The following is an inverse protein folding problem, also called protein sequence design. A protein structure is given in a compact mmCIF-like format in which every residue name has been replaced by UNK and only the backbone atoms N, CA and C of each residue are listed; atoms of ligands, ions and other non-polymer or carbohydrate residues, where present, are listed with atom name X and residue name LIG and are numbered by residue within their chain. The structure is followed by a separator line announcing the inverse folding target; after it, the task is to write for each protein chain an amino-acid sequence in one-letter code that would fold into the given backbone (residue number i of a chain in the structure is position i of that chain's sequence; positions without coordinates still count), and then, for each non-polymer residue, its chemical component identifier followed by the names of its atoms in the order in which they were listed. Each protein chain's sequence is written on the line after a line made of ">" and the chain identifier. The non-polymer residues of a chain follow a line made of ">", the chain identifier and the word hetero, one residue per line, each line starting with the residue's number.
data_IF_527021340434
#
_entry.id   IF_527021340434
#
_cell.length_a   1.000
_cell.length_b   1.000
_cell.length_c   1.000
_cell.angle_alpha   90.00
_cell.angle_beta   90.00
_cell.angle_gamma   90.00
#
_symmetry.space_group_name_H-M   'P 1'
#
loop_
_entity.id
_entity.type
_entity.pdbx_description
1 polymer ?
#
# COMPACT_ATOMS: atom_id res chain seq x y z
N UNK A 1 -63.44 -48.42 16.85
CA UNK A 1 -63.48 -47.23 15.65
C UNK A 1 -62.52 -46.18 16.60
N UNK A 2 -61.83 -45.72 15.77
CA UNK A 2 -60.91 -44.42 15.97
C UNK A 2 -59.75 -44.59 17.03
N UNK A 3 -58.36 -44.92 17.09
CA UNK A 3 -57.07 -44.36 17.76
C UNK A 3 -57.35 -42.40 17.43
N UNK A 4 -56.56 -42.23 18.56
CA UNK A 4 -55.97 -40.27 18.50
C UNK A 4 -55.12 -40.62 18.97
N UNK A 5 -53.83 -40.70 18.55
CA UNK A 5 -52.41 -40.61 19.05
C UNK A 5 -51.90 -38.80 18.18
N UNK A 6 -51.94 -37.87 19.18
CA UNK A 6 -51.18 -36.76 18.82
C UNK A 6 -49.99 -37.15 18.76
N UNK A 7 -49.20 -36.61 17.35
CA UNK A 7 -47.88 -36.59 16.76
C UNK A 7 -47.65 -34.91 17.50
N UNK A 8 -46.67 -35.02 18.02
CA UNK A 8 -45.98 -34.02 18.51
C UNK A 8 -44.86 -33.07 17.27
N UNK A 9 -45.01 -32.42 16.52
CA UNK A 9 -44.36 -31.87 15.64
C UNK A 9 -43.44 -31.03 15.99
N UNK A 10 -41.93 -31.47 16.06
CA UNK A 10 -40.83 -31.53 16.40
C UNK A 10 -40.24 -30.42 15.14
N UNK A 11 -40.65 -29.17 15.34
CA UNK A 11 -40.46 -27.87 14.47
C UNK A 11 -38.61 -27.52 14.55
N UNK A 12 -38.10 -28.75 13.69
CA UNK A 12 -36.68 -28.02 13.36
C UNK A 12 -36.12 -26.61 12.72
N UNK A 13 -36.11 -25.71 13.34
CA UNK A 13 -35.48 -24.77 13.06
C UNK A 13 -34.25 -24.22 12.57
N UNK A 14 -33.64 -24.98 11.47
CA UNK A 14 -32.51 -24.91 11.03
C UNK A 14 -31.92 -23.45 10.72
N UNK A 15 -31.33 -23.11 11.61
CA UNK A 15 -30.34 -22.09 11.99
C UNK A 15 -29.33 -22.23 10.79
N UNK A 16 -29.59 -21.01 9.50
CA UNK A 16 -28.51 -21.21 8.80
C UNK A 16 -28.10 -20.12 9.07
N UNK A 17 -27.34 -20.48 9.67
CA UNK A 17 -25.85 -19.78 9.94
C UNK A 17 -25.16 -18.90 8.86
N UNK A 18 -25.56 -17.78 8.17
CA UNK A 18 -25.02 -16.94 7.12
C UNK A 18 -23.69 -16.78 7.61
N UNK A 19 -22.24 -17.71 7.58
CA UNK A 19 -21.18 -16.93 7.35
C UNK A 19 -21.31 -16.34 6.41
N UNK A 20 -21.48 -15.04 6.85
CA UNK A 20 -21.03 -13.41 6.25
C UNK A 20 -19.35 -14.12 6.19
N UNK A 21 -18.83 -14.24 4.95
CA UNK A 21 -17.41 -14.43 4.42
C UNK A 21 -17.40 -13.14 4.67
N UNK A 22 -16.76 -12.97 5.63
CA UNK A 22 -15.89 -11.72 6.27
C UNK A 22 -14.58 -11.54 4.81
N UNK A 23 -14.63 -10.90 4.13
CA UNK A 23 -13.55 -10.46 3.46
C UNK A 23 -12.52 -10.56 4.02
N UNK A 24 -11.45 -11.43 4.03
CA UNK A 24 -10.23 -11.62 4.68
C UNK A 24 -9.12 -10.39 4.27
N UNK A 25 -8.45 -9.80 5.54
CA UNK A 25 -7.55 -8.84 5.25
C UNK A 25 -6.31 -9.24 4.21
N UNK A 26 -6.52 -10.94 4.48
CA UNK A 26 -5.04 -11.58 3.31
C UNK A 26 -5.99 -11.78 1.71
N UNK A 27 -7.22 -11.29 1.28
CA UNK A 27 -7.52 -12.06 0.34
C UNK A 27 -7.43 -10.37 -0.72
N UNK A 28 -6.89 -9.39 -0.65
CA UNK A 28 -6.06 -7.57 -1.02
C UNK A 28 -5.05 -7.20 -0.70
N UNK A 29 -3.97 -8.52 0.07
CA UNK A 29 -2.58 -8.35 0.63
C UNK A 29 -2.39 -9.64 0.73
N UNK A 30 -1.84 -10.52 -0.07
CA UNK A 30 -1.66 -11.60 0.45
C UNK A 30 0.43 -11.63 1.33
N UNK A 31 0.17 -12.61 2.54
CA UNK A 31 0.95 -12.32 3.28
C UNK A 31 1.65 -13.75 3.35
N UNK A 32 1.10 -14.47 2.32
CA UNK A 32 2.14 -16.71 2.80
C UNK A 32 3.05 -16.16 2.26
N UNK A 33 4.14 -17.03 3.07
CA UNK A 33 5.90 -16.83 2.44
C UNK A 33 6.09 -17.36 0.91
N UNK A 34 6.49 -17.11 0.05
CA UNK A 34 6.88 -17.67 -0.95
C UNK A 34 6.76 -16.93 -2.34
N UNK A 35 5.42 -15.87 -1.66
CA UNK A 35 4.95 -15.04 -2.61
C UNK A 35 6.00 -13.65 -3.20
N UNK A 36 5.89 -13.83 -4.35
CA UNK A 36 6.58 -12.58 -5.00
C UNK A 36 6.14 -12.01 -6.31
N UNK A 37 6.05 -10.88 -6.06
CA UNK A 37 5.85 -9.58 -6.84
C UNK A 37 6.56 -9.06 -8.05
N UNK A 38 6.84 -8.58 -9.05
CA UNK A 38 7.65 -7.95 -9.60
C UNK A 38 7.08 -7.07 -10.69
N UNK A 39 7.40 -6.03 -10.52
CA UNK A 39 6.83 -4.52 -10.86
C UNK A 39 7.63 -3.77 -12.13
N UNK A 40 7.33 -3.06 -13.43
CA UNK A 40 7.40 -2.48 -13.94
C UNK A 40 7.51 -1.14 -13.06
N UNK A 41 8.41 -0.11 -12.88
CA UNK A 41 8.55 1.12 -12.57
C UNK A 41 8.44 1.78 -13.37
N UNK A 42 7.99 2.93 -13.73
CA UNK A 42 8.07 4.18 -14.16
C UNK A 42 8.07 5.72 -13.66
N UNK A 43 9.27 6.23 -13.32
CA UNK A 43 9.48 7.21 -12.61
C UNK A 43 10.02 8.27 -13.16
N UNK A 44 8.92 9.51 -13.06
CA UNK A 44 8.97 11.20 -14.05
C UNK A 44 9.30 12.28 -12.85
N UNK A 45 10.57 12.67 -13.26
CA UNK A 45 11.69 14.08 -12.35
C UNK A 45 11.25 15.05 -13.17
N UNK A 46 11.85 15.87 -12.63
CA UNK A 46 12.20 17.14 -13.55
C UNK A 46 13.15 16.99 -14.97
N UNK A 47 13.75 16.00 -14.07
CA UNK A 47 15.23 15.45 -15.37
C UNK A 47 15.02 14.97 -16.07
N UNK A 48 13.23 14.27 -15.93
CA UNK A 48 12.98 13.28 -16.98
C UNK A 48 12.42 11.63 -16.93
N UNK A 49 11.78 11.06 -17.43
CA UNK A 49 11.38 9.70 -17.44
C UNK A 49 12.30 8.41 -17.25
N UNK A 50 12.23 8.13 -16.56
CA UNK A 50 13.31 6.81 -15.65
C UNK A 50 12.42 5.52 -15.71
N UNK A 51 12.94 3.99 -16.04
CA UNK A 51 12.23 3.14 -16.13
C UNK A 51 12.91 2.12 -15.22
N UNK A 52 12.70 1.41 -14.46
CA UNK A 52 13.14 0.58 -13.46
C UNK A 52 12.56 -0.35 -13.14
N UNK A 53 13.10 -1.84 -12.21
CA UNK A 53 12.21 -2.48 -11.69
C UNK A 53 12.15 -2.56 -10.13
N UNK A 54 10.48 -2.87 -9.56
CA UNK A 54 10.50 -2.62 -8.26
C UNK A 54 9.82 -4.43 -7.94
N UNK A 55 10.13 -4.89 -6.96
CA UNK A 55 10.45 -6.66 -6.42
C UNK A 55 10.17 -6.68 -4.91
N UNK A 56 9.00 -7.77 -4.60
CA UNK A 56 8.52 -7.89 -3.48
C UNK A 56 8.73 -8.79 -3.18
N UNK A 57 9.72 -9.68 -2.08
CA UNK A 57 9.45 -10.99 -1.51
C UNK A 57 8.78 -11.08 -0.07
N UNK A 58 7.34 -12.29 0.11
CA UNK A 58 6.85 -12.27 1.45
C UNK A 58 7.91 -13.11 1.72
N UNK A 59 8.44 -12.91 3.38
CA UNK A 59 9.58 -14.24 3.54
C UNK A 59 8.83 -14.41 4.83
N UNK A 60 9.00 -16.01 5.40
CA UNK A 60 8.04 -16.61 6.41
C UNK A 60 8.04 -15.49 7.71
N UNK A 61 6.83 -15.51 8.46
CA UNK A 61 6.90 -14.59 9.55
C UNK A 61 7.68 -14.66 10.67
N UNK A 62 8.02 -13.69 11.31
CA UNK A 62 9.08 -13.42 12.18
C UNK A 62 8.39 -13.38 13.36
N UNK A 63 8.99 -13.87 14.74
CA UNK A 63 8.28 -13.71 16.10
C UNK A 63 9.67 -12.69 17.08
N UNK A 64 9.51 -11.46 16.81
CA UNK A 64 10.65 -10.10 17.58
C UNK A 64 9.74 -9.64 18.75
N UNK A 65 9.97 -9.85 20.16
CA UNK A 65 10.12 -9.59 21.04
C UNK A 65 8.26 -10.08 21.25
N UNK A 66 8.15 -11.54 21.46
CA UNK A 66 6.76 -11.76 21.48
C UNK A 66 5.71 -11.29 20.30
N UNK A 67 5.98 -10.27 19.06
CA UNK A 67 4.92 -10.11 18.40
C UNK A 67 5.25 -11.17 16.71
N UNK A 68 4.47 -11.57 16.48
CA UNK A 68 4.35 -11.43 15.41
C UNK A 68 4.32 -10.64 13.88
N UNK A 69 5.35 -10.74 13.18
CA UNK A 69 5.37 -9.73 11.93
C UNK A 69 5.87 -10.79 10.51
N UNK A 70 4.51 -9.91 9.60
CA UNK A 70 5.17 -10.43 8.24
C UNK A 70 6.42 -9.70 7.66
N UNK A 71 6.84 -10.54 7.24
CA UNK A 71 8.18 -9.54 6.74
C UNK A 71 8.38 -9.39 5.36
N UNK A 72 8.43 -8.41 4.57
CA UNK A 72 8.74 -8.42 3.10
C UNK A 72 9.86 -8.24 2.73
N UNK A 73 10.98 -8.78 2.05
CA UNK A 73 11.93 -7.92 1.38
C UNK A 73 12.14 -7.43 -0.12
N UNK A 74 12.42 -6.07 0.28
CA UNK A 74 12.48 -5.54 -1.36
C UNK A 74 13.77 -5.84 -2.78
N UNK A 75 13.62 -5.87 -3.47
CA UNK A 75 14.77 -6.08 -4.87
C UNK A 75 15.76 -5.21 -4.09
N UNK A 76 15.98 -4.06 -3.08
CA UNK A 76 16.98 -3.13 -2.52
C UNK A 76 17.66 -3.53 -1.76
N UNK A 77 17.14 -4.88 -0.96
CA UNK A 77 17.45 -5.68 0.01
C UNK A 77 17.13 -5.08 1.60
N UNK A 78 16.39 -4.10 1.48
CA UNK A 78 16.05 -3.64 2.99
C UNK A 78 14.70 -4.25 2.88
N UNK A 79 13.87 -4.40 3.98
CA UNK A 79 13.07 -4.91 4.77
C UNK A 79 11.45 -4.54 4.94
N UNK A 80 10.49 -4.64 4.65
CA UNK A 80 9.48 -4.01 5.32
C UNK A 80 8.91 -5.16 6.85
N UNK A 81 8.58 -4.37 7.72
CA UNK A 81 7.51 -5.13 8.74
C UNK A 81 6.61 -4.92 8.64
N UNK A 82 5.47 -5.87 8.96
CA UNK A 82 3.91 -5.80 8.80
C UNK A 82 3.41 -6.11 10.21
N UNK A 83 2.47 -5.68 10.30
CA UNK A 83 1.20 -6.31 11.61
C UNK A 83 -0.09 -6.20 11.42
N UNK A 84 -0.61 -7.49 11.68
CA UNK A 84 -2.16 -7.53 11.25
C UNK A 84 -3.16 -7.26 13.02
N UNK A 85 -3.72 -5.79 12.83
CA UNK A 85 -4.66 -5.62 13.85
C UNK A 85 -6.13 -5.73 13.49
N UNK A 86 -6.63 -5.69 14.36
CA UNK A 86 -8.44 -5.41 14.28
C UNK A 86 -8.82 -4.21 13.57
N UNK A 87 -7.51 -3.09 13.17
CA UNK A 87 -7.68 -1.76 12.34
C UNK A 87 -7.33 -2.05 10.92
N UNK A 88 -6.10 -2.96 10.39
CA UNK A 88 -6.35 -3.07 9.26
C UNK A 88 -4.72 -3.99 9.33
N UNK A 89 -4.20 -3.37 8.17
CA UNK A 89 -2.81 -4.02 7.92
C UNK A 89 -1.81 -2.93 8.24
N UNK A 90 -0.76 -2.68 8.93
CA UNK A 90 0.18 -1.72 9.44
C UNK A 90 1.54 -2.02 9.05
N UNK A 91 1.97 -1.50 7.77
CA UNK A 91 3.62 -1.29 8.38
C UNK A 91 4.05 -0.69 9.36
N UNK A 92 5.04 -1.56 10.22
CA UNK A 92 5.67 -1.11 11.25
C UNK A 92 6.42 -0.37 11.22
N UNK A 93 7.98 -1.18 10.66
CA UNK A 93 8.81 -0.70 10.52
C UNK A 93 9.72 -1.08 8.86
N UNK A 94 10.53 -0.08 8.58
CA UNK A 94 11.71 -0.76 8.02
C UNK A 94 13.41 -0.58 8.13
N UNK A 95 14.07 -1.95 7.77
CA UNK A 95 14.82 -2.00 8.01
C UNK A 95 15.64 -2.03 6.45
N UNK A 96 16.94 -1.01 6.77
CA UNK A 96 17.60 -0.89 5.43
C UNK A 96 19.24 -0.99 5.80
N UNK A 97 20.11 -1.62 4.80
CA UNK A 97 21.41 -1.88 5.45
C UNK A 97 22.21 -0.12 4.03
N UNK A 98 22.75 0.71 4.97
CA UNK A 98 23.56 1.60 4.12
C UNK A 98 24.85 1.56 4.33
N UNK A 99 25.76 1.18 3.42
CA UNK A 99 27.25 0.53 3.28
C UNK A 99 27.79 -0.52 4.41
N UNK A 100 27.71 -0.39 6.14
CA UNK A 100 28.10 -1.58 6.78
C UNK A 100 26.56 -1.00 8.21
N UNK A 101 26.17 -0.48 7.82
CA UNK A 101 25.24 -0.24 9.19
C UNK A 101 23.66 -0.31 8.52
N UNK A 102 22.86 -1.54 9.22
CA UNK A 102 21.54 -1.84 9.27
C UNK A 102 21.25 -0.62 10.10
N UNK A 103 19.83 -0.17 9.82
CA UNK A 103 19.51 0.94 10.47
C UNK A 103 17.46 0.63 10.20
N UNK A 104 17.00 0.46 11.23
CA UNK A 104 15.59 0.17 11.52
C UNK A 104 14.82 1.30 12.01
N UNK A 105 13.77 1.68 10.97
CA UNK A 105 12.93 3.08 10.73
C UNK A 105 11.41 2.55 11.46
N UNK A 106 11.34 3.30 12.36
CA UNK A 106 9.21 3.08 12.69
C UNK A 106 8.63 4.31 11.84
N UNK A 107 7.87 3.27 11.21
CA UNK A 107 6.71 3.94 9.70
C UNK A 107 5.56 4.23 10.54
N UNK A 108 4.40 3.36 11.47
CA UNK A 108 3.47 3.33 11.54
C UNK A 108 2.52 3.93 10.20
N UNK A 109 2.56 3.32 9.32
CA UNK A 109 1.43 3.50 8.26
C UNK A 109 0.67 2.70 7.67
N UNK A 110 -0.54 2.54 7.83
CA UNK A 110 -1.30 1.44 7.11
C UNK A 110 -1.79 1.46 5.45
N UNK A 111 -1.04 0.21 5.30
CA UNK A 111 -1.51 0.08 3.74
C UNK A 111 -3.09 0.27 3.53
N UNK A 112 -3.81 -0.48 4.39
CA UNK A 112 -5.48 -0.33 4.35
C UNK A 112 -6.31 -0.64 5.94
N UNK A 113 -7.50 0.21 5.57
CA UNK A 113 -8.04 -0.14 7.37
C UNK A 113 -9.23 -0.85 6.84
N UNK A 114 -9.63 -2.08 7.98
CA UNK A 114 -11.06 -2.72 7.97
C UNK A 114 -12.27 -1.90 8.64
N UNK A 115 -13.63 -1.94 7.89
CA UNK A 115 -13.71 -3.12 6.93
C UNK A 115 -13.47 -2.62 5.66
N UNK A 116 -13.20 -3.62 4.59
CA UNK A 116 -12.75 -3.23 3.27
C UNK A 116 -13.56 -2.95 2.08
N UNK A 117 -14.53 -2.38 2.84
CA UNK A 117 -15.83 -1.81 1.66
C UNK A 117 -15.46 -0.24 1.86
N UNK A 118 -15.78 0.12 0.22
CA UNK A 118 -16.32 1.45 -0.03
C UNK A 118 -16.87 2.13 1.06
N UNK A 119 -16.10 3.16 1.37
CA UNK A 119 -16.07 4.52 2.27
C UNK A 119 -15.53 4.50 3.50
N UNK A 120 -14.34 3.18 3.72
CA UNK A 120 -13.90 2.68 4.66
C UNK A 120 -12.39 4.41 4.88
N UNK A 121 -12.64 4.99 5.62
CA UNK A 121 -11.36 6.03 5.39
C UNK A 121 -10.60 5.67 6.79
N UNK A 122 -9.15 6.58 6.62
CA UNK A 122 -8.11 6.02 7.35
C UNK A 122 -7.30 7.50 7.49
N UNK A 123 -6.77 8.47 8.50
CA UNK A 123 -5.30 9.12 8.38
C UNK A 123 -4.33 8.54 8.37
N UNK A 124 -2.99 9.05 7.62
CA UNK A 124 -1.62 8.71 7.95
C UNK A 124 -0.64 9.83 7.54
N UNK A 125 0.03 9.82 8.01
CA UNK A 125 1.60 11.06 7.54
C UNK A 125 2.54 9.81 6.58
N UNK A 126 2.78 10.59 5.46
CA UNK A 126 3.81 10.09 4.85
C UNK A 126 4.80 10.88 4.02
N UNK A 127 5.92 10.37 3.50
CA UNK A 127 7.15 10.65 3.54
C UNK A 127 6.83 11.30 2.10
N UNK A 128 7.33 12.83 1.38
CA UNK A 128 7.47 12.56 -0.29
C UNK A 128 8.74 11.55 -0.31
N UNK A 129 8.95 11.72 -2.13
CA UNK A 129 9.45 10.32 -2.23
C UNK A 129 10.09 10.82 -3.87
N UNK A 130 9.27 11.43 -4.55
CA UNK A 130 9.33 11.61 -5.61
C UNK A 130 9.65 12.95 -6.74
N UNK A 131 9.24 14.27 -5.16
CA UNK A 131 10.45 15.45 -5.66
C UNK A 131 11.97 15.60 -6.00
N UNK A 132 12.29 15.05 -6.90
CA UNK A 132 13.79 14.66 -6.97
C UNK A 132 14.49 15.79 -8.11
N UNK A 133 15.27 16.29 -8.35
CA UNK A 133 16.37 17.15 -9.52
C UNK A 133 17.60 17.26 -9.22
N UNK A 134 18.42 16.94 -10.40
CA UNK A 134 19.66 16.88 -10.58
C UNK A 134 20.33 17.79 -10.82
N UNK A 135 20.71 18.85 -10.56
CA UNK A 135 21.75 20.18 -11.00
C UNK A 135 23.19 20.12 -11.38
N UNK A 136 23.92 21.20 -11.95
CA UNK A 136 25.06 21.94 -12.00
C UNK A 136 25.52 22.40 -10.54
N UNK A 137 26.95 22.60 -10.24
CA UNK A 137 28.01 22.22 -11.13
C UNK A 137 28.69 20.73 -10.83
N UNK A 138 28.12 19.68 -10.07
CA UNK A 138 28.53 18.73 -9.43
C UNK A 138 27.62 17.61 -9.73
N UNK A 139 26.16 17.61 -10.64
CA UNK A 139 25.12 16.53 -10.46
C UNK A 139 24.59 16.68 -9.09
N UNK A 140 24.24 17.66 -8.21
CA UNK A 140 23.97 17.22 -7.08
C UNK A 140 22.81 16.86 -6.93
N UNK A 141 21.88 15.65 -6.43
CA UNK A 141 20.61 15.82 -6.44
C UNK A 141 19.89 16.84 -5.09
N UNK A 142 18.55 17.06 -5.65
CA UNK A 142 18.08 17.65 -4.54
C UNK A 142 16.93 17.17 -4.70
N UNK A 143 16.73 17.01 -3.11
CA UNK A 143 15.27 15.75 -3.21
C UNK A 143 14.61 16.47 -1.82
N UNK A 144 13.08 16.83 -1.93
CA UNK A 144 12.18 17.47 -0.95
C UNK A 144 11.59 16.05 -0.43
N UNK A 145 11.66 15.86 1.36
CA UNK A 145 11.29 15.02 2.26
C UNK A 145 10.79 15.86 2.91
N UNK A 146 8.86 15.61 2.36
CA UNK A 146 8.41 16.18 3.23
C UNK A 146 7.29 15.48 3.81
N UNK A 147 6.93 15.57 5.49
CA UNK A 147 5.70 14.32 6.67
C UNK A 147 4.80 15.13 5.76
N UNK A 148 3.62 14.67 5.32
CA UNK A 148 2.73 14.93 4.43
C UNK A 148 1.71 14.45 5.27
N UNK A 149 0.85 14.83 6.26
CA UNK A 149 -0.31 13.87 6.72
C UNK A 149 -1.46 14.00 5.57
N UNK A 150 -2.41 12.84 5.08
CA UNK A 150 -2.92 12.40 4.67
C UNK A 150 -3.84 11.45 4.86
N UNK A 151 -5.11 11.54 4.31
CA UNK A 151 -6.47 11.27 4.24
C UNK A 151 -6.44 10.01 3.08
N UNK A 152 -6.72 8.50 3.55
CA UNK A 152 -6.78 7.63 2.10
C UNK A 152 -8.28 7.50 2.74
N UNK A 153 -8.99 6.53 1.56
CA UNK A 153 -9.67 6.05 1.29
C UNK A 153 -10.28 5.07 0.27
N UNK A 154 -11.10 3.88 0.29
CA UNK A 154 -11.60 2.83 -0.07
C UNK A 154 -12.94 3.39 -0.91
N UNK A 155 -12.70 3.72 -2.65
CA UNK A 155 -13.45 4.05 -3.46
C UNK A 155 -14.25 3.33 -4.36
N UNK A 156 -13.19 2.01 -4.40
CA UNK A 156 -14.03 1.26 -5.33
C UNK A 156 -13.64 -0.15 -4.97
N UNK A 157 -14.77 -1.23 -5.12
CA UNK A 157 -14.46 -2.73 -4.66
C UNK A 157 -14.19 -3.19 -6.04
N UNK A 158 -14.95 -2.87 -6.84
CA UNK A 158 -15.28 -3.45 -8.73
C UNK A 158 -14.38 -3.42 -9.57
N UNK A 159 -13.13 -2.24 -9.22
CA UNK A 159 -12.28 -1.89 -10.71
C UNK A 159 -11.91 -3.01 -11.32
N UNK A 160 -11.97 -2.98 -12.23
CA UNK A 160 -11.07 -3.80 -13.12
C UNK A 160 -9.80 -2.84 -14.05
N UNK A 161 -8.66 -3.82 -14.20
CA UNK A 161 -7.40 -3.36 -13.67
C UNK A 161 -6.39 -4.28 -15.09
N UNK A 162 -6.25 -3.81 -16.44
CA UNK A 162 -5.03 -4.02 -16.79
C UNK A 162 -3.72 -4.01 -16.56
N UNK A 163 -3.32 -5.21 -16.60
CA UNK A 163 -1.33 -4.58 -16.75
C UNK A 163 -0.83 -5.77 -17.17
N UNK A 164 0.66 -5.67 -17.60
CA UNK A 164 1.39 -6.76 -18.06
C UNK A 164 1.09 -8.22 -17.51
N UNK A 165 1.19 -8.41 -16.33
CA UNK A 165 0.92 -9.40 -15.70
C UNK A 165 -0.83 -10.23 -15.87
N UNK A 166 -1.68 -9.59 -16.59
CA UNK A 166 -3.23 -9.71 -17.24
C UNK A 166 -4.24 -8.57 -16.64
N UNK A 167 -5.45 -9.17 -16.96
CA UNK A 167 -6.55 -8.36 -16.51
C UNK A 167 -7.00 -8.77 -15.05
N UNK A 168 -7.18 -7.92 -14.06
CA UNK A 168 -7.77 -8.46 -12.75
C UNK A 168 -9.33 -7.64 -12.12
N UNK A 169 -10.00 -8.38 -12.31
CA UNK A 169 -11.14 -7.93 -12.12
C UNK A 169 -11.71 -7.83 -10.16
N UNK A 170 -12.65 -7.03 -9.85
CA UNK A 170 -13.25 -7.08 -8.94
C UNK A 170 -11.96 -6.06 -8.18
N UNK A 171 -11.19 -5.48 -8.36
CA UNK A 171 -9.86 -4.49 -7.67
C UNK A 171 -10.63 -3.37 -6.62
N UNK A 172 -9.85 -3.76 -5.57
CA UNK A 172 -10.25 -2.79 -4.69
C UNK A 172 -9.35 -1.37 -4.94
N UNK A 173 -9.95 -0.20 -5.18
CA UNK A 173 -9.29 1.19 -5.07
C UNK A 173 -9.01 1.73 -3.96
N UNK A 174 -8.00 2.24 -3.46
CA UNK A 174 -7.60 3.03 -2.12
C UNK A 174 -6.73 4.30 -3.11
N UNK A 175 -7.73 5.09 -2.40
CA UNK A 175 -7.17 6.79 -3.01
C UNK A 175 -6.47 7.54 -1.51
N UNK A 176 -5.30 8.15 -1.61
CA UNK A 176 -4.77 8.44 -0.85
C UNK A 176 -4.56 10.00 -0.84
N UNK A 177 -4.46 11.46 -0.52
CA UNK A 177 -4.64 12.87 -0.56
C UNK A 177 -4.13 13.26 0.53
N UNK A 178 -3.28 14.45 0.27
CA UNK A 178 -2.58 15.64 1.04
C UNK A 178 -1.80 16.66 0.51
N UNK A 179 -1.29 17.43 2.05
CA UNK A 179 -0.51 18.61 1.70
C UNK A 179 0.26 18.76 2.69
N UNK A 180 1.38 19.27 2.77
CA UNK A 180 2.04 19.80 3.81
C UNK A 180 2.49 21.37 3.38
N UNK A 181 2.64 22.45 4.44
CA UNK A 181 3.47 23.53 3.98
C UNK A 181 4.90 23.23 4.99
N UNK A 182 6.13 23.15 4.01
CA UNK A 182 7.22 22.83 4.95
C UNK A 182 8.47 24.11 4.64
N UNK A 183 9.28 24.54 4.85
CA UNK A 183 10.53 24.92 4.36
C UNK A 183 11.60 23.42 3.95
N UNK A 184 11.59 24.10 2.26
CA UNK A 184 12.11 23.25 1.55
C UNK A 184 13.97 23.57 1.13
N UNK A 185 14.18 24.20 2.01
CA UNK A 185 15.65 25.27 1.93
C UNK A 185 16.22 25.72 1.17
N UNK A 186 17.46 26.32 0.97
CA UNK A 186 17.99 27.66 0.11
C UNK A 186 17.27 27.69 -1.32
N UNK A 187 17.16 26.49 -1.89
CA UNK A 187 16.62 26.31 -3.48
C UNK A 187 15.44 26.51 -3.45
N UNK A 188 14.08 26.54 -2.50
CA UNK A 188 12.94 26.48 -3.00
C UNK A 188 12.46 27.09 -1.69
N UNK A 189 12.63 27.40 -0.89
CA UNK A 189 12.52 28.14 0.71
C UNK A 189 10.79 27.49 1.14
N UNK A 190 10.19 28.26 1.62
CA UNK A 190 8.51 27.92 2.04
C UNK A 190 7.59 27.75 1.04
N UNK A 191 7.34 26.37 0.92
CA UNK A 191 6.53 25.73 -0.32
C UNK A 191 5.45 24.87 0.49
N UNK A 192 4.47 24.77 -0.78
CA UNK A 192 3.53 23.47 -0.21
C UNK A 192 3.58 22.46 -1.09
N UNK A 193 3.76 21.16 -0.24
CA UNK A 193 3.94 20.07 -1.17
C UNK A 193 2.57 19.56 -1.15
N UNK A 194 2.25 18.88 -2.21
CA UNK A 194 1.24 18.46 -2.33
C UNK A 194 1.21 16.44 -2.79
N UNK A 195 0.70 15.56 -2.48
CA UNK A 195 0.39 14.12 -2.61
C UNK A 195 -0.61 13.93 -2.89
N UNK A 196 -0.66 12.50 -3.81
CA UNK A 196 -1.67 12.13 -4.15
C UNK A 196 -1.34 10.63 -4.39
N UNK A 197 -1.84 9.33 -4.26
CA UNK A 197 -1.72 8.00 -4.54
C UNK A 197 -3.13 7.35 -4.78
N UNK A 198 -2.49 6.55 -5.80
CA UNK A 198 -3.58 5.85 -6.31
C UNK A 198 -3.25 4.14 -6.54
N UNK A 199 -3.84 3.42 -5.65
CA UNK A 199 -3.58 1.51 -5.27
C UNK A 199 -4.59 1.42 -5.88
N UNK A 200 -4.40 0.46 -6.32
CA UNK A 200 -5.01 -0.99 -6.74
C UNK A 200 -4.87 -2.48 -6.47
N UNK A 201 -5.64 -3.04 -6.02
CA UNK A 201 -5.49 -4.31 -4.97
C UNK A 201 -6.51 -5.23 -5.58
N UNK A 202 -5.89 -6.36 -6.15
CA UNK A 202 -6.85 -7.97 -6.93
C UNK A 202 -6.99 -9.07 -6.02
N UNK A 203 -7.92 -9.31 -5.68
CA UNK A 203 -8.38 -10.75 -4.88
C UNK A 203 -7.09 -11.71 -5.30
N UNK A 204 -6.70 -12.06 -3.88
CA UNK A 204 -5.74 -13.28 -4.20
C UNK A 204 -4.48 -12.99 -4.46
N UNK A 205 -4.16 -11.45 -4.81
CA UNK A 205 -2.92 -11.00 -5.90
C UNK A 205 -2.34 -9.57 -4.64
N UNK A 206 -3.03 -9.35 -4.40
CA UNK A 206 -2.72 -7.84 -3.88
C UNK A 206 -2.60 -6.80 -4.77
N UNK A 207 -1.13 -5.76 -4.57
CA UNK A 207 -1.07 -4.85 -5.10
C UNK A 207 -1.10 -5.04 -6.60
N UNK A 208 -1.96 -4.68 -8.13
CA UNK A 208 -1.20 -4.53 -9.16
C UNK A 208 -1.40 -3.50 -9.56
N UNK A 209 -1.46 -2.38 -9.57
CA UNK A 209 -0.98 -1.39 -10.05
C UNK A 209 -0.98 0.05 -9.04
N UNK A 210 -0.14 0.86 -8.93
CA UNK A 210 0.14 2.02 -7.67
C UNK A 210 0.55 3.35 -8.89
N UNK A 211 -0.19 4.53 -8.35
CA UNK A 211 0.52 6.12 -8.93
C UNK A 211 0.68 7.00 -7.71
N UNK A 212 1.41 7.67 -7.99
CA UNK A 212 1.59 8.58 -7.24
C UNK A 212 2.21 9.57 -7.76
N UNK A 213 1.88 10.88 -7.52
CA UNK A 213 1.90 12.15 -7.87
C UNK A 213 2.24 12.99 -6.86
N UNK A 214 3.33 13.78 -6.60
CA UNK A 214 3.93 14.89 -5.72
C UNK A 214 3.60 16.29 -6.84
N UNK A 215 3.79 17.46 -6.11
CA UNK A 215 3.88 18.67 -6.37
C UNK A 215 4.44 19.51 -5.32
N UNK A 216 5.13 20.09 -5.87
CA UNK A 216 5.07 22.19 -5.08
C UNK A 216 4.60 23.00 -6.01
N UNK A 217 4.55 23.83 -5.45
CA UNK A 217 4.42 25.36 -6.16
C UNK A 217 5.20 26.15 -6.77
N UNK A 218 6.76 25.93 -6.37
CA UNK A 218 7.78 26.46 -6.72
C UNK A 218 8.73 25.50 -8.13
N UNK A 219 8.64 26.64 -9.04
CA UNK A 219 9.21 26.08 -9.97
C UNK A 219 10.54 25.11 -10.44
N UNK A 220 11.21 25.65 -9.09
CA UNK A 220 12.61 24.83 -9.46
C UNK A 220 12.50 23.24 -9.29
N UNK A 221 11.24 22.68 -8.54
CA UNK A 221 10.47 21.31 -8.69
C UNK A 221 9.50 21.45 -8.34
N UNK A 222 8.48 21.22 -9.48
CA UNK A 222 6.97 21.45 -9.48
C UNK A 222 6.20 20.07 -9.34
N UNK A 223 7.07 19.20 -10.10
CA UNK A 223 6.31 17.76 -9.82
C UNK A 223 7.40 16.38 -10.06
N UNK A 224 6.60 15.12 -9.49
CA UNK A 224 7.26 14.05 -10.09
C UNK A 224 6.27 13.05 -9.65
N UNK A 225 6.02 11.84 -10.47
CA UNK A 225 4.97 10.60 -10.55
C UNK A 225 5.98 9.05 -10.52
N UNK A 226 5.49 8.35 -9.68
CA UNK A 226 6.21 6.58 -9.89
C UNK A 226 4.78 6.45 -10.24
N UNK A 227 5.23 5.13 -11.34
CA UNK A 227 4.13 4.27 -11.49
C UNK A 227 4.68 2.81 -10.98
N UNK A 228 3.86 2.26 -10.88
CA UNK A 228 4.03 0.91 -10.75
C UNK A 228 3.13 0.16 -11.15
N UNK A 229 3.29 -1.10 -12.06
CA UNK A 229 2.10 -1.88 -12.80
C UNK A 229 2.74 -3.31 -12.69
N UNK A 230 2.06 -4.18 -12.04
CA UNK A 230 2.61 -5.78 -11.80
C UNK A 230 2.51 -6.24 -13.12
N UNK A 231 4.06 -6.76 -13.10
CA UNK A 231 4.53 -7.69 -14.47
C UNK A 231 4.15 -9.11 -14.25
N UNK A 232 4.65 -9.48 -13.54
CA UNK A 232 4.52 -11.25 -13.06
C UNK A 232 4.47 -11.68 -11.02
N UNK A 233 3.52 -12.49 -10.66
CA UNK A 233 3.24 -12.68 -9.54
C UNK A 233 3.73 -14.17 -9.27
N UNK A 234 3.92 -14.88 -8.13
CA UNK A 234 3.69 -16.16 -7.40
C UNK A 234 3.11 -16.51 -6.64
#
# INVERSE_FOLDING_TARGET
>A
MKSATVFAAFFLFCLCLLSACGQSANDYFPLDAGKYWRYQMTYQTMDGTFKGVYAVENLPPQKIDDQEYYVRQLLDGSFNYLQIDDKGILLKGREKTIDLDTKFTDVKQYIFQFPLQVGTVWEDTVLSKVLIKTGPPQKTEFHIVAKVPVSAKIESMTDSVDVPAGTFENCMRVVMSGNAFIDAGNYVGKTIVRLSETNWYAPGVGLVKSVRKESTKHRALDKGEITLVLESYR
#
